data_IF_317822466187
#
_entry.id   IF_317822466187
#
_cell.length_a   1.000
_cell.length_b   1.000
_cell.length_c   1.000
_cell.angle_alpha   90.00
_cell.angle_beta   90.00
_cell.angle_gamma   90.00
#
_symmetry.space_group_name_H-M   'P 1'
#
loop_
_entity.id
_entity.type
_entity.pdbx_description
1 polymer ?
#
# COMPACT_ATOMS: atom_id res chain seq x y z
N UNK A 1 -59.39 34.78 2.15
CA UNK A 1 -57.84 35.18 2.19
C UNK A 1 -57.66 33.18 2.33
N UNK A 2 -57.05 32.80 1.56
CA UNK A 2 -56.05 31.18 1.56
C UNK A 2 -54.53 31.53 1.72
N UNK A 3 -54.17 31.36 2.70
CA UNK A 3 -52.47 31.66 2.97
C UNK A 3 -52.05 30.30 2.63
N UNK A 4 -50.65 30.60 1.90
CA UNK A 4 -50.16 29.58 0.83
C UNK A 4 -48.89 29.78 1.43
N UNK A 5 -48.86 28.19 2.64
CA UNK A 5 -47.85 28.01 3.42
C UNK A 5 -46.53 27.94 2.49
N UNK A 6 -45.59 28.50 1.81
CA UNK A 6 -44.67 28.11 0.92
C UNK A 6 -43.46 27.35 1.86
N UNK A 7 -43.25 25.90 1.70
CA UNK A 7 -42.07 25.11 2.87
C UNK A 7 -40.80 25.26 1.81
N UNK A 8 -40.07 26.13 2.05
CA UNK A 8 -39.01 25.61 1.92
C UNK A 8 -37.93 25.08 1.91
N UNK A 9 -37.67 23.73 1.45
CA UNK A 9 -36.59 22.53 1.51
C UNK A 9 -35.71 22.83 1.21
N UNK A 10 -34.56 23.62 2.24
CA UNK A 10 -33.14 23.81 2.21
C UNK A 10 -32.68 22.30 2.40
N UNK A 11 -32.70 21.61 0.73
CA UNK A 11 -31.86 20.59 0.39
C UNK A 11 -30.08 20.94 0.71
N UNK A 12 -29.75 20.55 1.92
CA UNK A 12 -28.11 20.63 2.30
C UNK A 12 -27.15 19.77 1.60
N UNK A 13 -27.14 20.04 0.72
CA UNK A 13 -26.21 18.99 -0.15
C UNK A 13 -24.71 19.22 0.19
N UNK A 14 -24.64 17.92 1.08
CA UNK A 14 -23.13 17.59 2.03
C UNK A 14 -22.53 17.35 0.62
N UNK A 15 -21.56 18.52 0.28
CA UNK A 15 -20.31 17.95 -0.48
C UNK A 15 -19.55 16.98 0.51
N UNK A 16 -19.55 16.09 0.50
CA UNK A 16 -18.06 14.90 0.99
C UNK A 16 -17.23 15.24 -0.14
N UNK A 17 -15.80 16.16 0.30
CA UNK A 17 -14.94 16.12 -0.52
C UNK A 17 -14.41 14.82 0.17
N UNK A 18 -14.21 14.05 -0.79
CA UNK A 18 -13.75 12.51 -0.61
C UNK A 18 -12.33 13.30 -0.62
N UNK A 19 -11.23 13.42 0.10
CA UNK A 19 -10.02 13.31 -0.11
C UNK A 19 -9.40 12.04 -1.26
N UNK A 20 -9.41 12.26 -2.09
CA UNK A 20 -9.01 11.25 -2.93
C UNK A 20 -7.46 11.43 -2.54
N UNK A 21 -6.63 10.54 -2.07
CA UNK A 21 -5.43 10.18 -2.10
C UNK A 21 -4.64 9.49 -3.10
N UNK A 22 -4.10 10.24 -3.67
CA UNK A 22 -3.29 9.76 -4.95
C UNK A 22 -3.04 8.01 -4.99
N UNK A 23 -3.23 7.35 -6.10
CA UNK A 23 -2.94 6.14 -6.31
C UNK A 23 -2.19 5.75 -7.18
N UNK A 24 -0.86 4.55 -7.27
CA UNK A 24 -0.40 3.95 -8.15
C UNK A 24 -1.51 3.72 -9.24
N UNK A 25 -0.80 3.95 -10.13
CA UNK A 25 -1.50 3.86 -11.59
C UNK A 25 -0.82 2.38 -12.65
N UNK A 26 -2.61 1.46 -12.80
CA UNK A 26 -1.95 0.03 -13.25
C UNK A 26 -2.60 -0.29 -13.87
N UNK A 27 -2.56 -0.79 -14.83
CA UNK A 27 -3.60 -1.81 -16.13
C UNK A 27 -3.96 -3.09 -15.49
N UNK A 28 -5.08 -3.49 -15.23
CA UNK A 28 -6.24 -4.52 -15.05
C UNK A 28 -5.53 -5.81 -16.55
N UNK A 29 -4.62 -6.59 -16.66
CA UNK A 29 -4.28 -7.87 -17.29
C UNK A 29 -5.31 -8.84 -16.92
N UNK A 30 -5.95 -8.94 -15.91
CA UNK A 30 -6.73 -10.50 -16.07
C UNK A 30 -7.38 -10.01 -14.72
N UNK A 31 -8.79 -10.22 -14.50
CA UNK A 31 -9.64 -10.62 -13.80
C UNK A 31 -10.37 -11.38 -13.53
N UNK A 32 -10.18 -12.68 -12.36
CA UNK A 32 -11.01 -13.60 -12.18
C UNK A 32 -11.78 -13.16 -10.93
N UNK A 33 -12.51 -13.88 -10.13
CA UNK A 33 -13.46 -14.14 -8.72
C UNK A 33 -12.47 -14.22 -8.07
N UNK A 34 -11.50 -14.74 -7.93
CA UNK A 34 -10.47 -14.85 -6.54
C UNK A 34 -9.11 -13.70 -6.40
N UNK A 35 -9.13 -13.28 -7.92
CA UNK A 35 -8.02 -12.18 -7.54
C UNK A 35 -7.94 -11.71 -8.52
N UNK A 36 -7.03 -10.75 -9.16
CA UNK A 36 -6.55 -9.91 -10.42
C UNK A 36 -5.44 -9.86 -10.79
N UNK A 37 -5.01 -9.88 -11.97
CA UNK A 37 -3.22 -9.68 -12.60
C UNK A 37 -3.48 -8.26 -12.86
N UNK A 38 -2.59 -7.66 -12.08
CA UNK A 38 -2.59 -5.89 -12.50
C UNK A 38 -0.69 -5.55 -12.94
N UNK A 39 -0.38 -4.83 -13.71
CA UNK A 39 0.82 -4.36 -14.33
C UNK A 39 0.98 -3.31 -14.28
N UNK A 40 2.03 -2.61 -13.18
CA UNK A 40 2.88 -1.46 -12.50
C UNK A 40 3.52 -1.33 -13.24
N UNK A 41 4.03 0.23 -13.40
CA UNK A 41 4.64 0.99 -13.86
C UNK A 41 5.96 1.09 -12.76
N UNK A 42 7.31 1.48 -12.82
CA UNK A 42 8.41 1.78 -11.66
C UNK A 42 7.51 3.07 -11.21
N UNK A 43 7.53 2.98 -9.69
CA UNK A 43 6.96 4.16 -8.85
C UNK A 43 8.49 4.25 -7.88
N UNK A 44 7.90 5.45 -7.11
CA UNK A 44 9.05 5.94 -6.40
C UNK A 44 8.57 5.88 -5.20
N UNK A 45 9.54 5.42 -4.05
CA UNK A 45 8.55 5.29 -2.91
C UNK A 45 9.79 5.68 -1.43
N UNK A 46 9.34 6.18 -0.24
CA UNK A 46 10.52 6.32 0.68
C UNK A 46 9.63 5.07 1.67
N UNK A 47 10.55 4.60 2.21
CA UNK A 47 10.84 2.90 2.22
C UNK A 47 11.77 3.14 3.93
N UNK A 48 11.45 2.21 4.80
CA UNK A 48 11.70 1.64 6.48
C UNK A 48 11.89 0.43 6.62
N UNK A 49 13.05 0.35 7.24
CA UNK A 49 13.16 -1.37 7.74
C UNK A 49 13.00 -0.83 9.27
N UNK A 50 12.23 -1.54 9.86
CA UNK A 50 11.78 -1.63 11.60
C UNK A 50 11.50 -2.65 12.21
N UNK A 51 11.17 -2.85 13.35
CA UNK A 51 11.17 -4.36 13.94
C UNK A 51 9.82 -3.99 14.95
N UNK A 52 9.63 -4.99 15.51
CA UNK A 52 8.70 -5.28 16.27
C UNK A 52 8.11 -3.98 17.22
N UNK A 53 8.99 -3.36 17.88
CA UNK A 53 8.85 -2.44 18.95
C UNK A 53 9.43 -0.38 18.18
N UNK A 54 9.82 -0.92 16.68
CA UNK A 54 9.82 0.89 15.83
C UNK A 54 8.65 0.25 15.66
N UNK A 55 8.15 1.85 15.29
CA UNK A 55 6.86 2.41 14.66
C UNK A 55 7.02 2.48 13.03
N UNK A 56 7.18 2.02 12.10
CA UNK A 56 8.11 1.84 10.62
C UNK A 56 6.90 3.76 9.94
N UNK A 57 6.04 3.47 10.07
CA UNK A 57 5.16 4.39 9.73
C UNK A 57 5.34 6.04 10.52
N UNK A 58 5.73 6.26 11.65
CA UNK A 58 6.19 7.46 11.79
C UNK A 58 7.65 8.12 11.79
N UNK A 59 7.86 7.08 11.17
CA UNK A 59 9.35 7.49 10.45
C UNK A 59 8.72 8.03 8.92
N UNK A 60 8.05 7.50 8.53
CA UNK A 60 8.02 7.51 7.13
C UNK A 60 6.58 9.05 7.15
N UNK A 61 5.98 9.15 7.93
CA UNK A 61 5.11 10.25 8.42
C UNK A 61 6.02 11.17 8.47
N UNK A 62 6.79 11.54 9.43
CA UNK A 62 7.90 12.47 9.72
C UNK A 62 8.36 12.71 8.61
N UNK A 63 8.99 11.97 7.28
CA UNK A 63 9.29 12.15 6.19
C UNK A 63 8.25 13.33 5.47
N UNK A 64 7.18 13.08 4.92
CA UNK A 64 6.49 13.39 4.49
C UNK A 64 5.54 14.77 4.75
N UNK A 65 5.71 14.82 6.38
CA UNK A 65 5.69 16.22 7.55
C UNK A 65 6.62 17.59 7.01
N UNK A 66 7.55 16.92 6.40
CA UNK A 66 8.70 17.68 6.39
C UNK A 66 10.31 17.25 7.06
N UNK A 67 9.99 15.82 7.23
CA UNK A 67 11.87 15.73 7.96
C UNK A 67 12.40 15.38 6.68
N UNK A 68 12.83 16.42 6.03
CA UNK A 68 13.38 16.14 4.79
C UNK A 68 14.16 17.42 4.27
N UNK A 69 14.81 17.49 3.16
CA UNK A 69 15.57 18.34 2.30
C UNK A 69 14.61 19.60 2.22
N UNK A 70 14.88 20.71 2.33
CA UNK A 70 14.30 21.90 2.25
C UNK A 70 12.82 22.16 3.01
N UNK A 71 12.36 20.90 4.29
CA UNK A 71 11.33 20.64 5.16
C UNK A 71 9.93 20.98 3.85
N UNK A 72 9.98 20.27 2.98
CA UNK A 72 9.12 19.98 1.79
C UNK A 72 7.29 19.03 2.30
N UNK A 73 6.65 19.33 2.43
CA UNK A 73 5.52 19.10 2.89
C UNK A 73 5.34 18.04 1.70
N UNK A 74 5.03 16.74 1.84
CA UNK A 74 4.45 15.74 0.48
C UNK A 74 3.14 15.41 1.28
N UNK A 75 2.64 15.39 -0.25
CA UNK A 75 1.20 14.43 0.03
C UNK A 75 1.42 12.99 0.09
N UNK A 76 0.20 12.77 1.13
CA UNK A 76 0.07 11.24 1.28
C UNK A 76 -0.47 10.41 0.22
N UNK A 77 0.16 9.53 0.00
CA UNK A 77 -1.13 8.24 -1.08
C UNK A 77 -0.95 7.14 -0.70
N UNK A 78 -1.63 6.70 -1.51
CA UNK A 78 -2.30 5.34 -0.72
C UNK A 78 -1.62 4.38 -2.07
N UNK A 79 -1.27 3.03 -1.56
CA UNK A 79 -1.68 2.03 -0.21
C UNK A 79 0.23 2.69 0.13
N UNK A 80 -0.34 2.70 1.40
CA UNK A 80 0.88 2.02 2.41
C UNK A 80 0.96 0.35 2.09
N UNK A 81 2.25 0.06 1.81
CA UNK A 81 2.49 -1.53 1.74
C UNK A 81 3.62 -2.06 2.86
N UNK A 82 3.48 -2.98 3.45
CA UNK A 82 4.60 -3.25 4.19
C UNK A 82 4.13 -4.96 3.91
N UNK A 83 5.85 -5.41 4.25
CA UNK A 83 6.07 -6.45 3.70
C UNK A 83 7.45 -7.14 4.89
N UNK A 84 7.35 -8.53 4.92
CA UNK A 84 8.52 -8.82 5.47
C UNK A 84 9.65 -9.46 5.02
N UNK A 85 10.86 -8.83 5.34
CA UNK A 85 12.00 -8.92 4.11
C UNK A 85 12.47 -9.95 5.30
N UNK A 86 12.80 -11.02 4.26
CA UNK A 86 13.99 -12.57 3.88
C UNK A 86 15.05 -12.32 3.40
N UNK A 87 15.88 -11.77 4.11
CA UNK A 87 17.27 -12.11 4.39
C UNK A 87 17.92 -13.31 3.14
N UNK A 88 17.63 -13.49 1.93
CA UNK A 88 18.11 -14.56 1.46
C UNK A 88 19.59 -14.84 1.47
N UNK A 89 20.01 -15.79 2.84
CA UNK A 89 21.70 -16.20 3.06
C UNK A 89 21.16 -17.65 1.93
N UNK A 90 22.04 -18.33 1.18
CA UNK A 90 22.26 -19.30 1.00
C UNK A 90 23.48 -19.60 1.84
N UNK A 91 23.83 -21.05 2.94
CA UNK A 91 23.16 -21.88 3.80
C UNK A 91 22.63 -21.89 4.93
N UNK A 92 21.88 -22.33 5.08
CA UNK A 92 21.29 -22.23 6.40
C UNK A 92 22.18 -22.69 7.71
N UNK A 93 22.89 -21.71 8.20
CA UNK A 93 22.96 -21.77 9.90
C UNK A 93 23.04 -20.51 10.57
N UNK A 94 22.64 -20.95 11.72
CA UNK A 94 22.41 -20.04 12.47
C UNK A 94 20.93 -18.72 12.25
N UNK A 95 20.46 -18.58 12.79
CA UNK A 95 18.96 -18.08 12.96
C UNK A 95 18.94 -16.85 14.42
N UNK A 96 19.44 -15.90 13.57
CA UNK A 96 19.23 -14.90 14.17
C UNK A 96 18.00 -14.10 13.08
N UNK A 97 16.78 -14.37 13.63
CA UNK A 97 15.26 -13.92 13.43
C UNK A 97 14.90 -12.58 13.64
N UNK A 98 15.59 -11.62 13.49
CA UNK A 98 15.38 -10.52 13.40
C UNK A 98 14.40 -10.39 12.13
N UNK A 99 13.15 -10.80 12.66
CA UNK A 99 11.97 -10.44 11.68
C UNK A 99 12.07 -9.06 11.11
N UNK A 100 12.68 -8.45 10.41
CA UNK A 100 12.84 -7.04 9.68
C UNK A 100 11.57 -6.89 8.74
N UNK A 101 10.62 -6.27 9.45
CA UNK A 101 9.75 -5.75 8.45
C UNK A 101 10.45 -4.28 7.74
N UNK A 102 9.46 -4.17 6.11
CA UNK A 102 9.82 -3.25 5.79
C UNK A 102 8.46 -2.00 5.43
N UNK A 103 7.94 -0.86 5.48
CA UNK A 103 7.26 -0.66 5.37
C UNK A 103 7.32 0.42 4.34
N UNK A 104 6.59 1.10 3.58
CA UNK A 104 6.86 1.98 1.97
C UNK A 104 5.65 2.88 1.98
N UNK A 105 5.66 4.34 2.14
CA UNK A 105 5.18 4.76 1.32
C UNK A 105 5.21 5.12 -0.28
N UNK A 106 4.04 5.61 -1.00
CA UNK A 106 4.57 5.63 -2.83
C UNK A 106 4.87 7.07 -2.43
N UNK A 107 5.30 7.95 -3.24
CA UNK A 107 5.83 8.89 -3.24
C UNK A 107 4.28 9.51 -4.47
N UNK A 108 4.04 10.80 -4.37
CA UNK A 108 2.87 11.47 -6.04
C UNK A 108 4.02 11.40 -6.99
N UNK A 109 2.97 11.16 -8.11
CA UNK A 109 3.54 10.92 -9.68
C UNK A 109 4.59 12.08 -9.42
N UNK A 110 4.37 13.28 -9.49
CA UNK A 110 5.39 14.43 -9.28
C UNK A 110 6.77 14.43 -9.45
N UNK A 111 6.99 13.02 -8.31
CA UNK A 111 8.33 13.17 -8.17
C UNK A 111 9.27 12.71 -8.64
N UNK A 112 10.51 12.26 -9.06
CA UNK A 112 11.43 11.77 -9.46
C UNK A 112 12.56 11.26 -8.47
N UNK A 113 13.76 10.32 -8.60
CA UNK A 113 14.62 10.26 -7.60
C UNK A 113 15.37 11.30 -7.86
N UNK A 114 15.42 12.44 -8.77
CA UNK A 114 16.38 13.32 -8.96
C UNK A 114 15.40 14.97 -8.52
N UNK A 115 14.22 15.00 -8.17
CA UNK A 115 13.79 15.85 -7.52
C UNK A 115 12.92 15.34 -6.64
N UNK A 116 13.06 14.40 -5.67
CA UNK A 116 12.05 14.19 -4.48
C UNK A 116 13.29 14.65 -3.22
N UNK A 117 12.69 15.04 -2.41
CA UNK A 117 13.07 15.68 -1.02
C UNK A 117 13.81 14.54 -0.28
N UNK A 118 15.28 14.82 -0.34
CA UNK A 118 16.02 13.94 0.51
C UNK A 118 15.62 13.43 2.15
N UNK A 119 15.50 12.28 2.63
CA UNK A 119 14.81 12.52 3.75
C UNK A 119 15.92 12.81 4.73
N UNK A 120 15.92 13.24 5.85
CA UNK A 120 16.69 13.76 6.76
C UNK A 120 17.49 12.22 8.10
N UNK A 121 16.00 11.40 8.21
CA UNK A 121 16.33 10.23 9.23
C UNK A 121 17.17 9.19 7.94
N UNK A 122 18.34 9.27 8.41
CA UNK A 122 19.10 7.91 8.09
C UNK A 122 18.61 6.29 7.68
N UNK A 123 17.53 6.17 8.54
CA UNK A 123 16.31 5.13 8.68
C UNK A 123 15.84 5.29 6.99
N UNK A 124 15.37 6.17 6.70
CA UNK A 124 13.96 6.48 5.44
C UNK A 124 15.01 6.35 4.82
N UNK A 125 14.63 5.72 3.51
CA UNK A 125 15.43 5.73 2.27
C UNK A 125 14.51 5.91 0.95
N UNK A 126 14.87 6.66 0.10
CA UNK A 126 14.16 6.95 -1.58
C UNK A 126 14.50 5.83 -1.77
N UNK A 127 13.67 4.58 -2.64
CA UNK A 127 13.82 3.59 -3.42
C UNK A 127 13.03 3.64 -4.73
N UNK A 128 13.00 3.32 -5.53
CA UNK A 128 12.26 3.08 -7.49
C UNK A 128 12.16 1.26 -6.86
N UNK A 129 10.43 1.71 -6.58
CA UNK A 129 10.18 0.12 -6.43
C UNK A 129 9.91 -0.37 -8.40
N UNK A 130 10.62 -1.19 -8.69
CA UNK A 130 10.47 -2.08 -10.50
C UNK A 130 9.14 -2.20 -10.63
N UNK A 131 8.66 -2.13 -11.43
CA UNK A 131 7.42 -2.15 -11.82
C UNK A 131 6.99 -3.71 -12.63
N UNK A 132 5.91 -4.14 -12.88
CA UNK A 132 6.08 -5.60 -13.20
C UNK A 132 4.39 -5.95 -12.89
N UNK A 133 4.10 -7.06 -12.93
CA UNK A 133 2.85 -7.92 -12.70
C UNK A 133 3.18 -8.34 -11.51
N UNK A 134 1.37 -8.38 -10.63
CA UNK A 134 1.23 -8.29 -9.78
C UNK A 134 -0.08 -9.15 -9.62
N UNK A 135 -0.19 -10.39 -8.66
CA UNK A 135 -1.29 -11.01 -8.59
C UNK A 135 -2.27 -10.40 -7.26
N UNK A 136 -3.25 -9.56 -7.08
CA UNK A 136 -4.25 -8.69 -6.37
C UNK A 136 -5.54 -9.62 -5.47
N UNK A 137 -5.17 -9.84 -4.34
CA UNK A 137 -6.71 -10.26 -3.77
C UNK A 137 -6.98 -9.13 -2.89
N UNK A 138 -7.90 -8.73 -3.04
CA UNK A 138 -8.79 -7.55 -2.37
C UNK A 138 -10.28 -8.13 -1.29
N UNK A 139 -9.69 -7.42 -0.24
CA UNK A 139 -10.31 -7.60 0.99
C UNK A 139 -10.81 -6.75 1.47
N UNK A 140 -11.91 -7.15 2.49
CA UNK A 140 -12.42 -5.87 4.07
C UNK A 140 -12.32 -6.43 5.17
N UNK A 141 -12.04 -6.00 6.14
CA UNK A 141 -11.74 -5.95 7.45
C UNK A 141 -10.64 -5.60 8.01
N UNK A 142 -10.27 -5.75 9.20
CA UNK A 142 -9.51 -5.58 9.98
C UNK A 142 -8.15 -5.88 9.46
N UNK A 143 -6.84 -4.67 9.55
CA UNK A 143 -5.77 -5.09 8.68
C UNK A 143 -4.58 -5.20 9.88
N UNK A 144 -5.37 -7.01 10.52
CA UNK A 144 -4.69 -7.43 11.52
C UNK A 144 -3.31 -8.66 11.16
N UNK A 145 -2.55 -8.85 10.97
CA UNK A 145 -1.73 -9.75 10.53
C UNK A 145 -2.20 -11.14 10.51
N UNK A 146 -3.24 -12.01 11.61
CA UNK A 146 -4.02 -12.84 11.10
C UNK A 146 -4.72 -12.67 10.03
N UNK A 147 -5.73 -11.69 10.07
CA UNK A 147 -6.35 -11.61 8.41
C UNK A 147 -5.50 -11.60 7.52
N UNK A 148 -4.35 -10.41 7.29
CA UNK A 148 -3.72 -10.69 6.29
C UNK A 148 -2.84 -11.95 5.75
N UNK A 149 -2.43 -13.22 6.85
CA UNK A 149 -2.21 -14.38 6.57
C UNK A 149 -2.86 -14.96 6.27
N UNK A 150 -4.09 -15.09 6.25
CA UNK A 150 -5.20 -15.65 5.65
C UNK A 150 -5.35 -15.72 4.37
N UNK A 151 -5.02 -14.22 3.98
CA UNK A 151 -5.71 -13.82 2.17
C UNK A 151 -4.41 -13.92 1.63
N UNK A 152 -3.36 -14.25 2.23
CA UNK A 152 -2.00 -14.17 1.76
C UNK A 152 -1.67 -15.83 1.37
N UNK A 153 -2.15 -16.73 2.35
CA UNK A 153 -1.96 -17.67 1.80
C UNK A 153 -3.75 -18.28 0.91
N UNK A 154 -4.34 -17.54 0.89
CA UNK A 154 -5.69 -17.90 -0.22
C UNK A 154 -5.16 -17.56 -1.52
N UNK A 155 -4.29 -16.50 -2.04
CA UNK A 155 -3.75 -16.02 -3.07
C UNK A 155 -2.63 -16.58 -3.38
N UNK A 156 -2.16 -17.34 -2.90
CA UNK A 156 -0.50 -18.37 -3.06
C UNK A 156 -1.46 -19.62 -3.52
N UNK A 157 -2.16 -20.28 -3.03
CA UNK A 157 -3.59 -21.34 -3.44
C UNK A 157 -3.76 -21.32 -4.55
N UNK A 158 -4.36 -20.18 -4.75
CA UNK A 158 -5.23 -20.03 -6.07
C UNK A 158 -3.86 -19.58 -7.26
N UNK A 159 -2.59 -18.83 -7.01
CA UNK A 159 -1.45 -19.12 -7.97
C UNK A 159 -1.23 -20.12 -8.07
N UNK A 160 -1.16 -21.09 -7.44
CA UNK A 160 -0.60 -22.07 -6.95
C UNK A 160 -1.30 -22.99 -7.93
N UNK A 161 -2.30 -23.31 -7.72
CA UNK A 161 -3.20 -23.84 -8.97
C UNK A 161 -3.35 -23.48 -9.79
N UNK A 162 -3.23 -22.30 -10.42
CA UNK A 162 -3.08 -21.82 -11.75
C UNK A 162 -1.79 -21.79 -12.36
N UNK A 163 -1.13 -22.52 -11.92
CA UNK A 163 0.56 -22.87 -12.74
C UNK A 163 0.93 -21.12 -12.49
N UNK A 164 0.85 -19.96 -12.15
CA UNK A 164 1.70 -19.05 -11.63
C UNK A 164 2.83 -18.94 -10.72
N UNK A 165 3.62 -18.47 -11.59
CA UNK A 165 4.72 -18.55 -10.60
C UNK A 165 5.03 -17.15 -9.92
N UNK A 166 5.60 -16.97 -8.23
CA UNK A 166 5.67 -16.16 -7.35
C UNK A 166 7.16 -16.10 -7.13
N UNK A 167 7.21 -14.52 -7.69
CA UNK A 167 8.74 -13.55 -7.49
C UNK A 167 8.98 -13.39 -5.71
N UNK A 168 7.97 -13.08 -5.38
CA UNK A 168 7.71 -12.60 -3.94
C UNK A 168 7.06 -13.35 -3.03
N UNK A 169 7.66 -12.75 -1.48
CA UNK A 169 5.88 -13.62 -0.34
C UNK A 169 5.05 -13.06 0.10
N UNK A 170 5.07 -11.76 -0.94
CA UNK A 170 3.94 -11.09 -0.84
C UNK A 170 3.93 -9.66 0.08
N UNK A 171 3.12 -8.77 0.05
CA UNK A 171 2.78 -7.65 0.32
C UNK A 171 1.51 -7.24 1.36
N UNK A 172 1.20 -6.76 2.23
CA UNK A 172 0.28 -6.24 2.51
C UNK A 172 -0.24 -4.19 2.22
N UNK A 173 -0.85 -4.22 1.37
CA UNK A 173 -0.95 -3.09 1.16
C UNK A 173 -3.01 -2.24 1.84
N UNK A 174 -2.60 -1.31 2.22
CA UNK A 174 -3.92 -0.48 3.01
C UNK A 174 -3.68 0.72 2.83
N UNK A 175 -5.60 0.61 1.97
CA UNK A 175 -6.11 2.20 1.40
C UNK A 175 -6.55 3.07 2.24
N UNK A 176 -6.32 2.68 3.63
CA UNK A 176 -7.69 3.72 4.73
C UNK A 176 -7.08 3.86 5.90
N UNK A 177 -7.39 4.68 6.20
CA UNK A 177 -7.16 4.78 7.65
C UNK A 177 -7.39 4.27 9.18
N UNK A 178 -7.03 4.57 9.75
CA UNK A 178 -7.49 3.87 11.22
C UNK A 178 -8.98 4.10 11.51
N UNK A 179 -9.78 5.08 11.07
CA UNK A 179 -10.69 5.26 11.66
C UNK A 179 -12.04 4.94 10.81
N UNK A 180 -11.68 4.44 9.26
CA UNK A 180 -12.74 4.08 8.83
C UNK A 180 -12.65 2.37 9.48
N UNK A 181 -14.34 2.31 9.39
CA UNK A 181 -14.73 1.11 9.63
C UNK A 181 -14.07 -0.29 8.88
N UNK A 182 -14.14 -1.27 9.73
CA UNK A 182 -13.46 -2.60 9.50
C UNK A 182 -13.99 -3.01 7.91
N UNK A 183 -15.67 -3.09 8.12
CA UNK A 183 -16.39 -3.42 7.01
C UNK A 183 -16.01 -2.40 5.78
N UNK A 184 -15.51 -1.77 5.29
CA UNK A 184 -15.45 -0.42 4.64
C UNK A 184 -13.96 -0.06 3.75
N UNK A 185 -13.36 -0.88 5.02
CA UNK A 185 -11.91 -0.96 4.57
C UNK A 185 -11.32 -1.64 3.21
N UNK A 186 -10.51 -0.96 2.54
CA UNK A 186 -9.68 -1.98 0.91
C UNK A 186 -8.53 -2.46 1.65
N UNK A 187 -8.47 -3.17 1.87
CA UNK A 187 -7.10 -3.83 1.85
C UNK A 187 -6.85 -4.95 0.70
N UNK A 188 -5.66 -5.00 0.43
CA UNK A 188 -4.87 -5.53 -0.98
C UNK A 188 -3.46 -6.65 0.04
N UNK A 189 -3.95 -8.19 -0.64
CA UNK A 189 -2.47 -8.66 -1.11
C UNK A 189 -2.07 -8.94 -2.29
N UNK A 190 -0.50 -8.28 -2.14
CA UNK A 190 -0.15 -8.41 -3.46
C UNK A 190 0.61 -9.08 -3.65
N UNK A 191 1.11 -10.05 -4.41
CA UNK A 191 2.11 -11.20 -4.26
C UNK A 191 2.74 -10.32 -6.20
N UNK A 192 4.38 -10.37 -6.45
CA UNK A 192 4.74 -9.95 -7.83
C UNK A 192 4.99 -11.48 -8.09
N UNK A 193 4.85 -11.25 -9.60
CA UNK A 193 4.57 -12.66 -10.29
C UNK A 193 5.25 -12.59 -11.72
N UNK A 194 5.87 -13.85 -12.40
CA UNK A 194 6.22 -14.34 -13.63
C UNK A 194 4.99 -13.99 -14.34
N UNK A 195 4.98 -13.03 -15.59
CA UNK A 195 3.67 -13.13 -16.02
C UNK A 195 3.80 -12.75 -17.80
N UNK A 196 3.92 -13.58 -18.64
CA UNK A 196 3.90 -13.94 -19.87
C UNK A 196 2.38 -13.17 -20.99
N UNK A 197 2.57 -12.49 -21.40
CA UNK A 197 1.54 -11.60 -22.07
C UNK A 197 1.57 -12.83 -23.81
#
# INVERSE_FOLDING_TARGET
MKFFNIIIILTFWNYNIAMAYEEPEYTVIQSSDNYEIRKYDNRLAVEVEYSNEDSGFQYLFNYISGANTGSQKVEMTVPVTENIKIDMTSPVNHIDKANKKVMKFYLPKKFTIDNAPKPSNKKVKLVTIEGGYYAILRYSGRTSGSNYAKKLKELQKNLEKDNIEMLDQGSKAIFNGPLTLPLLRRNEVMIKISWSE
#
